data_IF_459570030294
#
_entry.id   IF_459570030294
#
_cell.length_a   1.000
_cell.length_b   1.000
_cell.length_c   1.000
_cell.angle_alpha   90.00
_cell.angle_beta   90.00
_cell.angle_gamma   90.00
#
_symmetry.space_group_name_H-M   'P 1'
#
loop_
_entity.id
_entity.type
_entity.pdbx_description
1 polymer ?
#
# COMPACT_ATOMS: atom_id res chain seq x y z
N UNK A 1 -41.10 63.43 -36.01
CA UNK A 1 -42.21 63.55 -34.56
C UNK A 1 -41.03 62.54 -33.93
N UNK A 2 -41.11 63.07 -32.69
CA UNK A 2 -41.53 63.99 -31.86
C UNK A 2 -43.16 63.74 -30.86
N UNK A 3 -43.12 63.15 -29.59
CA UNK A 3 -42.45 64.15 -28.73
C UNK A 3 -42.35 63.23 -27.35
N UNK A 4 -42.08 63.46 -25.99
CA UNK A 4 -41.69 64.34 -25.36
C UNK A 4 -40.85 63.72 -23.76
N UNK A 5 -40.30 64.61 -22.99
CA UNK A 5 -39.38 65.53 -22.62
C UNK A 5 -39.42 65.82 -21.13
N UNK A 6 -37.97 66.27 -20.66
CA UNK A 6 -38.08 66.90 -19.61
C UNK A 6 -37.88 66.87 -17.93
N UNK A 7 -37.08 67.23 -17.50
CA UNK A 7 -36.70 67.02 -15.90
C UNK A 7 -35.52 67.15 -14.60
N UNK A 8 -34.71 67.67 -15.61
CA UNK A 8 -33.16 68.29 -15.22
C UNK A 8 -33.38 69.78 -13.95
N UNK A 9 -32.91 69.04 -12.78
CA UNK A 9 -31.79 70.48 -12.08
C UNK A 9 -30.34 70.09 -11.60
N UNK A 10 -29.08 70.55 -11.79
CA UNK A 10 -28.20 70.70 -11.21
C UNK A 10 -28.27 72.66 -10.55
N UNK A 11 -28.00 72.51 -9.20
CA UNK A 11 -27.42 73.65 -8.86
C UNK A 11 -26.33 73.09 -7.64
N UNK A 12 -25.23 74.48 -7.91
CA UNK A 12 -23.74 74.19 -7.67
C UNK A 12 -23.17 74.86 -6.14
N UNK A 13 -21.88 74.49 -5.99
CA UNK A 13 -20.98 75.39 -5.71
C UNK A 13 -20.77 75.56 -4.21
N UNK A 14 -19.40 74.93 -3.88
CA UNK A 14 -18.24 75.72 -3.32
C UNK A 14 -18.49 76.30 -1.44
N UNK A 15 -17.59 76.59 -0.41
CA UNK A 15 -16.04 75.98 -0.36
C UNK A 15 -15.71 74.81 0.68
N UNK A 16 -14.75 74.51 0.61
CA UNK A 16 -13.68 73.52 1.47
C UNK A 16 -12.76 74.65 2.83
N UNK A 17 -12.94 74.22 4.12
CA UNK A 17 -11.85 74.93 4.99
C UNK A 17 -10.87 73.69 5.13
N UNK A 18 -9.65 74.45 5.74
CA UNK A 18 -8.70 73.37 5.81
C UNK A 18 -8.26 73.01 7.29
N UNK A 19 -8.01 71.97 8.15
CA UNK A 19 -6.84 72.19 9.17
C UNK A 19 -6.57 70.57 9.20
N UNK A 20 -5.16 70.58 9.04
CA UNK A 20 -3.79 70.98 10.05
C UNK A 20 -3.77 69.53 10.38
N UNK A 21 -2.05 68.96 10.14
CA UNK A 21 -1.89 68.00 10.39
C UNK A 21 -0.52 68.37 11.51
N UNK A 22 -0.76 67.84 13.24
CA UNK A 22 -0.13 67.80 13.80
C UNK A 22 1.40 66.92 13.75
N UNK A 23 2.20 67.37 14.47
CA UNK A 23 3.86 67.04 14.10
C UNK A 23 4.19 66.22 15.32
N UNK A 24 4.90 65.01 15.07
CA UNK A 24 5.18 64.14 15.95
C UNK A 24 6.29 65.00 17.18
N UNK A 25 6.07 65.39 18.67
CA UNK A 25 6.70 65.86 19.18
C UNK A 25 8.05 64.79 19.75
N UNK A 26 8.78 65.02 20.11
CA UNK A 26 10.64 64.76 20.16
C UNK A 26 10.39 64.39 21.50
N UNK A 27 10.63 63.22 22.36
CA UNK A 27 11.36 62.83 23.61
C UNK A 27 12.56 61.88 23.24
N UNK A 28 14.20 63.01 23.39
CA UNK A 28 14.85 62.19 23.64
C UNK A 28 15.54 60.65 24.65
N UNK A 29 16.31 59.69 23.87
CA UNK A 29 16.58 58.39 24.85
C UNK A 29 16.71 58.95 26.53
N UNK A 30 16.36 57.93 26.84
CA UNK A 30 17.17 57.01 28.14
C UNK A 30 17.65 56.06 27.75
N UNK A 31 18.97 55.75 27.77
CA UNK A 31 19.81 54.39 27.34
C UNK A 31 20.29 53.81 29.04
N UNK A 32 19.74 52.79 29.02
CA UNK A 32 19.41 51.38 29.93
C UNK A 32 20.46 50.46 29.71
N UNK A 33 21.49 50.00 29.81
CA UNK A 33 22.29 48.93 29.03
C UNK A 33 22.37 47.57 29.64
N UNK A 34 22.48 46.69 29.36
CA UNK A 34 22.56 45.07 29.54
C UNK A 34 21.72 45.18 30.75
N UNK A 35 21.14 43.78 30.40
CA UNK A 35 21.67 42.46 29.71
C UNK A 35 21.33 41.57 28.41
N UNK A 36 21.76 41.40 27.84
CA UNK A 36 21.44 40.22 27.18
C UNK A 36 21.40 38.59 27.35
N UNK A 37 20.91 37.82 28.23
CA UNK A 37 21.33 36.65 28.89
C UNK A 37 21.06 35.52 27.58
N UNK A 38 22.08 35.41 26.66
CA UNK A 38 22.53 34.67 25.80
C UNK A 38 22.38 32.87 26.51
N UNK A 39 21.88 31.95 25.63
CA UNK A 39 21.61 30.54 25.97
C UNK A 39 20.85 30.20 26.99
N UNK A 40 19.54 29.80 26.74
CA UNK A 40 18.77 28.63 27.32
C UNK A 40 19.25 27.70 26.08
N UNK A 41 19.38 26.69 26.36
CA UNK A 41 19.74 25.17 25.26
C UNK A 41 18.62 24.11 25.44
N UNK A 42 18.22 23.86 24.82
CA UNK A 42 16.90 22.29 25.47
C UNK A 42 15.45 22.88 24.69
N UNK A 43 15.36 23.77 23.59
CA UNK A 43 13.81 23.19 22.93
C UNK A 43 14.39 23.06 21.57
N UNK A 44 14.53 22.32 20.94
CA UNK A 44 14.00 21.68 19.70
C UNK A 44 12.65 21.86 19.72
N UNK A 45 11.79 21.99 18.68
CA UNK A 45 10.34 21.93 18.69
C UNK A 45 10.26 20.44 18.22
N UNK A 46 9.14 20.22 18.68
CA UNK A 46 8.54 18.30 18.09
C UNK A 46 9.32 18.42 17.27
N UNK A 47 8.32 19.43 15.36
CA UNK A 47 8.72 18.93 14.18
C UNK A 47 9.93 19.33 13.83
N UNK A 48 10.87 20.12 14.76
CA UNK A 48 12.42 19.77 14.40
C UNK A 48 12.94 18.16 14.40
N UNK A 49 12.31 17.84 15.93
CA UNK A 49 12.80 16.61 16.52
C UNK A 49 12.29 15.23 15.39
N UNK A 50 10.91 15.13 15.08
CA UNK A 50 10.49 14.75 14.25
C UNK A 50 11.28 14.73 13.10
N UNK A 51 11.58 15.80 12.45
CA UNK A 51 11.96 15.68 11.01
C UNK A 51 13.85 15.50 11.03
N UNK A 52 14.20 15.11 12.62
CA UNK A 52 15.82 14.71 12.75
C UNK A 52 15.71 13.43 12.86
N UNK A 53 14.39 12.61 13.26
CA UNK A 53 14.27 11.05 13.46
C UNK A 53 14.01 10.88 12.06
N UNK A 54 13.55 11.64 11.56
CA UNK A 54 12.50 11.28 9.83
C UNK A 54 13.80 11.40 8.76
N UNK A 55 14.71 12.12 8.58
CA UNK A 55 16.04 12.37 7.88
C UNK A 55 16.99 10.51 8.70
N UNK A 56 17.56 10.43 9.87
CA UNK A 56 18.15 9.08 10.96
C UNK A 56 17.43 8.06 10.50
N UNK A 57 16.35 8.14 10.11
CA UNK A 57 15.98 6.77 9.26
C UNK A 57 15.29 6.70 7.76
N UNK A 58 15.43 7.83 7.56
CA UNK A 58 15.75 8.10 5.97
C UNK A 58 17.51 7.13 5.20
N UNK A 59 18.38 7.69 5.96
CA UNK A 59 19.26 6.81 6.23
C UNK A 59 19.56 5.22 6.43
N UNK A 60 18.68 5.11 6.64
CA UNK A 60 18.43 3.13 7.09
C UNK A 60 17.43 2.73 6.48
N UNK A 61 16.90 3.29 5.56
CA UNK A 61 15.90 2.70 4.48
C UNK A 61 16.04 1.64 3.71
N UNK A 62 17.85 1.66 3.31
CA UNK A 62 18.00 1.16 2.35
C UNK A 62 19.11 0.02 3.48
N UNK A 63 19.36 -1.78 3.20
CA UNK A 63 19.91 -2.22 3.58
C UNK A 63 20.42 -3.38 3.17
N UNK A 64 21.01 -3.96 2.81
CA UNK A 64 22.01 -4.93 2.09
C UNK A 64 20.96 -6.24 1.28
N UNK A 65 19.58 -6.23 2.15
CA UNK A 65 18.28 -6.84 1.39
C UNK A 65 17.97 -6.33 0.48
N UNK A 66 17.82 -4.83 0.45
CA UNK A 66 17.51 -3.98 -0.37
C UNK A 66 18.14 -3.81 -1.08
N UNK A 67 19.57 -3.58 -1.34
CA UNK A 67 20.31 -3.45 -2.34
C UNK A 67 20.38 -4.48 -3.39
N UNK A 68 20.36 -5.76 -2.79
CA UNK A 68 20.18 -7.25 -3.81
C UNK A 68 19.11 -6.69 -4.85
N UNK A 69 17.59 -6.02 -4.19
CA UNK A 69 16.27 -6.14 -5.25
C UNK A 69 16.67 -5.42 -5.84
N UNK A 70 17.19 -3.81 -5.43
CA UNK A 70 17.43 -2.97 -6.81
C UNK A 70 18.47 -3.13 -7.66
N UNK A 71 19.47 -4.39 -7.36
CA UNK A 71 20.20 -4.82 -8.39
C UNK A 71 19.24 -5.94 -8.67
N UNK A 72 18.73 -6.61 -8.75
CA UNK A 72 17.67 -7.14 -9.59
C UNK A 72 16.86 -6.08 -10.56
N UNK A 73 16.08 -5.18 -10.02
CA UNK A 73 15.41 -4.42 -10.94
C UNK A 73 16.22 -3.76 -12.09
N UNK A 74 17.41 -3.29 -11.81
CA UNK A 74 18.12 -2.55 -12.57
C UNK A 74 18.51 -3.63 -13.83
N UNK A 75 18.58 -4.97 -13.77
CA UNK A 75 18.75 -6.07 -15.16
C UNK A 75 17.14 -6.82 -15.18
N UNK A 76 16.12 -6.64 -14.71
CA UNK A 76 15.02 -7.09 -15.29
C UNK A 76 14.33 -5.93 -16.30
N UNK A 77 13.18 -6.60 -17.14
CA UNK A 77 12.76 -5.55 -17.61
C UNK A 77 11.42 -5.84 -17.25
N UNK A 78 10.67 -5.22 -16.69
CA UNK A 78 8.87 -4.80 -16.53
C UNK A 78 8.03 -4.46 -17.54
N UNK A 79 9.01 -4.11 -18.30
CA UNK A 79 8.53 -3.95 -19.96
C UNK A 79 7.75 -5.02 -20.60
N UNK A 80 8.13 -6.46 -20.21
CA UNK A 80 7.85 -7.94 -21.03
C UNK A 80 6.85 -7.96 -20.06
N UNK A 81 6.29 -7.42 -19.36
CA UNK A 81 5.24 -7.74 -18.59
C UNK A 81 3.79 -7.01 -19.35
N UNK A 82 3.57 -6.79 -20.44
CA UNK A 82 2.58 -6.87 -20.94
C UNK A 82 0.52 -6.51 -20.47
N UNK A 83 -0.03 -5.96 -20.01
CA UNK A 83 -1.40 -5.71 -20.23
C UNK A 83 -1.77 -6.38 -21.23
N UNK A 84 -3.20 -7.24 -20.86
CA UNK A 84 -4.12 -8.05 -22.02
C UNK A 84 -4.40 -6.73 -22.91
N UNK A 85 -4.53 -7.50 -24.35
CA UNK A 85 -5.03 -7.04 -25.79
C UNK A 85 -6.08 -6.09 -25.73
N UNK A 86 -6.86 -6.23 -25.06
CA UNK A 86 -8.64 -5.57 -25.11
C UNK A 86 -8.99 -5.92 -23.28
N UNK A 87 -9.58 -4.79 -22.87
CA UNK A 87 -9.43 -4.76 -21.43
C UNK A 87 -11.10 -5.29 -21.45
N UNK A 88 -11.66 -6.43 -20.55
CA UNK A 88 -12.69 -6.94 -20.30
C UNK A 88 -13.60 -5.89 -19.46
N UNK A 89 -14.89 -5.56 -20.00
CA UNK A 89 -15.62 -4.24 -19.67
C UNK A 89 -16.31 -4.90 -18.15
N UNK A 90 -16.06 -6.18 -17.50
CA UNK A 90 -17.00 -6.47 -16.55
C UNK A 90 -15.73 -6.55 -15.43
N UNK A 91 -14.46 -6.84 -15.69
CA UNK A 91 -13.83 -6.87 -14.82
C UNK A 91 -13.68 -5.03 -14.56
N UNK A 92 -13.71 -4.46 -15.21
CA UNK A 92 -13.77 -2.55 -15.43
C UNK A 92 -14.68 -1.98 -14.66
N UNK A 93 -15.33 -3.12 -14.65
CA UNK A 93 -16.88 -2.13 -14.07
C UNK A 93 -16.90 -2.60 -11.94
N UNK A 94 -16.20 -3.72 -11.51
CA UNK A 94 -16.21 -3.64 -10.79
C UNK A 94 -15.39 -2.66 -9.72
N UNK A 95 -14.09 -2.14 -10.91
CA UNK A 95 -12.68 -1.70 -10.22
C UNK A 95 -12.78 0.07 -10.75
N UNK A 96 -13.82 0.58 -11.45
CA UNK A 96 -14.00 1.71 -12.10
C UNK A 96 -13.43 2.61 -11.06
N UNK A 97 -14.17 2.90 -10.25
CA UNK A 97 -14.80 4.06 -9.08
C UNK A 97 -14.32 3.95 -8.00
N UNK A 98 -13.65 4.05 -7.13
CA UNK A 98 -13.17 4.20 -5.47
C UNK A 98 -13.91 3.29 -4.99
N UNK A 99 -13.53 2.88 -3.68
CA UNK A 99 -14.29 2.15 -2.62
C UNK A 99 -15.18 2.91 -1.76
N UNK A 100 -16.31 2.86 -1.37
CA UNK A 100 -17.05 3.97 -0.80
C UNK A 100 -16.75 3.17 1.14
N UNK A 101 -16.40 1.89 1.25
CA UNK A 101 -16.16 1.66 2.65
C UNK A 101 -15.57 0.32 2.79
N UNK A 102 -15.52 -0.11 4.03
CA UNK A 102 -14.53 -1.67 3.42
C UNK A 102 -15.61 -2.92 2.96
N UNK A 103 -16.40 -2.78 3.41
CA UNK A 103 -18.02 -3.57 3.08
C UNK A 103 -18.52 -3.38 1.29
N UNK A 104 -17.85 -2.06 0.65
CA UNK A 104 -17.91 -1.80 -0.33
C UNK A 104 -16.51 -2.56 -1.43
N UNK A 105 -15.98 -2.30 -1.08
CA UNK A 105 -14.25 -2.85 -1.25
C UNK A 105 -14.48 -4.09 -1.27
N UNK A 106 -14.84 -5.54 -0.06
CA UNK A 106 -15.17 -6.70 0.47
C UNK A 106 -16.07 -7.03 -0.98
N UNK A 107 -17.06 -6.45 -1.25
CA UNK A 107 -18.17 -6.93 -1.85
C UNK A 107 -17.38 -6.78 -3.22
N UNK A 108 -16.93 -5.71 -3.66
CA UNK A 108 -16.65 -5.54 -5.72
C UNK A 108 -15.22 -6.32 -5.77
N UNK A 109 -14.45 -6.78 -4.73
CA UNK A 109 -13.55 -7.24 -4.94
C UNK A 109 -13.25 -8.90 -5.07
N UNK A 110 -14.50 -9.42 -4.04
CA UNK A 110 -15.05 -10.95 -4.15
C UNK A 110 -15.90 -10.91 -5.49
N UNK A 111 -16.74 -10.02 -5.87
CA UNK A 111 -17.49 -10.33 -7.49
C UNK A 111 -15.95 -10.35 -8.45
N UNK A 112 -14.77 -9.85 -8.13
CA UNK A 112 -13.25 -9.15 -8.99
C UNK A 112 -12.74 -10.57 -9.25
N UNK A 113 -12.88 -11.10 -7.95
CA UNK A 113 -12.56 -12.76 -7.27
C UNK A 113 -13.06 -13.83 -7.72
N UNK A 114 -14.29 -13.59 -8.08
CA UNK A 114 -15.13 -15.25 -8.62
C UNK A 114 -15.30 -14.90 -9.97
N UNK A 115 -15.26 -13.48 -10.75
CA UNK A 115 -15.01 -13.20 -12.54
C UNK A 115 -13.79 -13.53 -12.61
N UNK A 116 -12.88 -13.31 -11.84
CA UNK A 116 -11.52 -14.23 -12.33
C UNK A 116 -11.33 -15.92 -12.11
N UNK A 117 -11.86 -16.41 -11.33
CA UNK A 117 -11.82 -17.58 -10.50
C UNK A 117 -12.82 -18.25 -12.11
N UNK A 118 -13.59 -18.00 -12.46
CA UNK A 118 -14.85 -18.63 -13.52
C UNK A 118 -13.93 -18.60 -14.70
N UNK A 119 -12.68 -17.85 -15.24
CA UNK A 119 -12.11 -17.60 -16.42
C UNK A 119 -10.76 -18.43 -16.26
N UNK A 120 -10.51 -19.19 -15.20
CA UNK A 120 -9.36 -20.26 -14.75
C UNK A 120 -8.01 -18.92 -15.08
N UNK A 121 -8.19 -17.66 -14.76
CA UNK A 121 -7.52 -16.29 -14.54
C UNK A 121 -6.61 -16.22 -13.15
N UNK A 122 -5.22 -16.87 -13.01
CA UNK A 122 -4.18 -16.67 -12.13
C UNK A 122 -4.33 -14.97 -11.38
N UNK A 123 -4.53 -14.28 -11.93
CA UNK A 123 -4.66 -12.67 -11.17
C UNK A 123 -5.80 -13.20 -10.14
N UNK A 124 -6.48 -14.17 -10.17
CA UNK A 124 -7.69 -14.35 -8.69
C UNK A 124 -6.64 -14.86 -7.49
N UNK A 125 -5.69 -15.80 -7.64
CA UNK A 125 -4.57 -16.17 -6.72
C UNK A 125 -4.33 -15.48 -5.31
N UNK A 126 -3.82 -14.36 -5.43
CA UNK A 126 -4.06 -13.05 -4.82
C UNK A 126 -4.98 -12.48 -4.15
N UNK A 127 -5.96 -12.27 -5.19
CA UNK A 127 -6.96 -11.25 -4.32
C UNK A 127 -8.36 -12.44 -3.75
N UNK A 128 -8.11 -13.85 -3.58
CA UNK A 128 -8.90 -14.70 -2.76
C UNK A 128 -8.00 -14.63 -1.27
N UNK A 129 -6.89 -14.91 -1.51
CA UNK A 129 -6.39 -14.42 0.18
C UNK A 129 -6.45 -13.15 0.65
N UNK A 130 -6.60 -11.62 -0.13
CA UNK A 130 -6.86 -10.62 0.14
C UNK A 130 -8.11 -10.23 0.62
N UNK A 131 -9.16 -10.72 0.12
CA UNK A 131 -10.50 -10.59 0.16
C UNK A 131 -10.65 -11.43 1.60
N UNK A 132 -10.21 -12.48 1.47
CA UNK A 132 -10.53 -13.33 2.71
C UNK A 132 -9.60 -12.47 4.19
N UNK A 133 -9.09 -12.08 3.75
CA UNK A 133 -7.75 -11.61 4.76
C UNK A 133 -8.62 -10.31 5.07
N UNK A 134 -8.95 -9.42 4.36
CA UNK A 134 -9.88 -7.90 4.19
C UNK A 134 -11.23 -7.98 4.74
N UNK A 135 -11.85 -9.24 5.15
CA UNK A 135 -13.15 -9.59 6.12
C UNK A 135 -12.83 -10.01 7.43
N UNK A 136 -11.70 -10.63 7.47
CA UNK A 136 -11.19 -10.80 9.10
C UNK A 136 -10.68 -9.55 10.08
N UNK A 137 -10.18 -8.59 8.74
CA UNK A 137 -9.90 -7.72 9.30
C UNK A 137 -10.54 -6.75 9.94
N UNK A 138 -11.63 -6.33 8.86
CA UNK A 138 -13.68 -6.15 9.07
C UNK A 138 -13.82 -6.51 10.61
N UNK A 139 -13.83 -7.46 10.49
CA UNK A 139 -14.76 -8.28 11.84
C UNK A 139 -13.82 -8.08 13.15
N UNK A 140 -12.30 -8.33 12.84
CA UNK A 140 -11.66 -7.39 14.12
C UNK A 140 -11.81 -5.92 14.26
N UNK A 141 -12.80 -5.31 13.49
CA UNK A 141 -13.03 -3.59 13.75
C UNK A 141 -14.20 -3.59 14.14
N UNK A 142 -15.04 -4.52 13.91
CA UNK A 142 -16.67 -4.39 14.52
C UNK A 142 -16.73 -5.30 15.98
N UNK A 143 -15.83 -6.32 16.30
CA UNK A 143 -15.33 -6.99 17.62
C UNK A 143 -14.91 -5.96 18.47
N UNK A 144 -13.69 -4.91 17.87
CA UNK A 144 -13.44 -4.03 18.58
C UNK A 144 -11.78 -4.14 19.15
N UNK A 145 -11.22 -5.52 18.61
CA UNK A 145 -9.80 -5.36 18.81
C UNK A 145 -9.03 -4.48 18.67
N UNK A 146 -9.52 -3.13 17.55
CA UNK A 146 -8.51 -2.01 17.51
C UNK A 146 -9.08 -0.40 18.13
N UNK A 147 -8.23 0.15 18.25
CA UNK A 147 -8.40 1.23 19.30
C UNK A 147 -8.65 2.19 18.32
N UNK A 148 -8.21 2.32 17.21
CA UNK A 148 -9.05 3.56 16.27
C UNK A 148 -9.94 2.38 15.26
N UNK A 149 -11.22 2.38 15.28
CA UNK A 149 -11.83 1.66 14.36
C UNK A 149 -12.07 2.30 13.57
N UNK A 150 -12.08 3.72 13.41
CA UNK A 150 -12.25 4.55 12.17
C UNK A 150 -11.18 4.96 11.34
N UNK A 151 -10.26 5.33 11.90
CA UNK A 151 -8.82 5.18 11.10
C UNK A 151 -8.85 3.98 10.65
N UNK A 152 -8.91 2.38 11.27
CA UNK A 152 -8.71 1.37 10.84
C UNK A 152 -9.39 1.19 9.01
N UNK A 153 -11.25 1.20 9.44
CA UNK A 153 -11.58 1.37 7.78
C UNK A 153 -11.17 2.39 7.13
N UNK A 154 -10.72 3.56 7.29
CA UNK A 154 -10.13 4.08 6.15
C UNK A 154 -8.93 3.80 5.63
N UNK A 155 -8.26 3.26 6.37
CA UNK A 155 -6.66 2.37 6.05
C UNK A 155 -7.42 1.23 5.12
N UNK A 156 -8.08 0.08 5.65
CA UNK A 156 -8.72 -0.63 4.25
C UNK A 156 -9.19 -0.33 2.81
N UNK A 157 -10.08 0.87 3.05
CA UNK A 157 -10.49 1.41 2.51
C UNK A 157 -8.95 2.08 0.95
N UNK A 158 -8.56 3.00 1.83
CA UNK A 158 -7.28 3.04 1.15
C UNK A 158 -6.46 2.49 0.63
N UNK A 159 -6.08 1.31 1.15
CA UNK A 159 -5.33 0.12 1.00
C UNK A 159 -5.88 -0.80 -0.34
N UNK A 160 -7.14 -0.99 -0.21
CA UNK A 160 -8.00 -1.36 -1.24
C UNK A 160 -7.95 -0.43 -2.65
N UNK A 161 -7.68 0.80 -2.47
CA UNK A 161 -8.16 1.58 -3.58
C UNK A 161 -6.46 1.36 -4.12
N UNK A 162 -5.80 1.30 -3.49
CA UNK A 162 -4.86 0.89 -4.53
C UNK A 162 -3.95 0.17 -5.51
N UNK A 163 -4.68 -0.76 -4.63
CA UNK A 163 -5.07 -2.59 -5.54
C UNK A 163 -5.72 -2.21 -6.98
N UNK A 164 -6.25 -1.45 -6.76
CA UNK A 164 -8.04 -1.40 -7.16
C UNK A 164 -7.59 -0.30 -8.87
N UNK A 165 -6.45 0.51 -8.35
CA UNK A 165 -5.73 1.67 -9.34
C UNK A 165 -5.37 0.95 -10.13
N UNK A 166 -4.05 -0.32 -9.87
CA UNK A 166 -3.46 -0.60 -10.17
C UNK A 166 -3.83 -1.96 -11.37
N UNK A 167 -4.86 -2.39 -10.41
CA UNK A 167 -5.89 -3.49 -11.63
C UNK A 167 -6.42 -2.78 -12.95
N UNK A 168 -7.13 -1.96 -12.25
CA UNK A 168 -7.71 -1.07 -13.34
C UNK A 168 -7.05 -0.04 -14.71
N UNK A 169 -5.90 0.38 -14.02
CA UNK A 169 -4.67 0.65 -15.05
C UNK A 169 -3.88 -0.75 -15.74
N UNK A 170 -3.57 -1.67 -15.05
CA UNK A 170 -3.31 -2.97 -15.64
C UNK A 170 -4.75 -3.26 -17.10
N UNK A 171 -6.12 -3.59 -16.26
CA UNK A 171 -7.04 -4.05 -17.28
C UNK A 171 -7.28 -2.98 -18.37
N UNK A 172 -6.98 -2.19 -18.09
CA UNK A 172 -6.89 -0.78 -19.10
C UNK A 172 -6.20 -0.92 -20.05
N UNK A 173 -5.06 -1.01 -20.07
CA UNK A 173 -4.12 -1.16 -21.31
C UNK A 173 -2.86 0.07 -20.96
N UNK A 174 -2.99 0.48 -19.37
CA UNK A 174 -2.34 1.90 -19.26
C UNK A 174 -1.14 1.50 -18.67
N UNK A 175 -0.31 1.01 -19.29
CA UNK A 175 0.85 0.13 -18.76
C UNK A 175 1.52 1.67 -17.94
N UNK A 176 1.07 2.78 -18.31
CA UNK A 176 2.30 3.77 -17.43
C UNK A 176 1.59 4.18 -15.84
N UNK A 177 0.38 4.26 -15.66
CA UNK A 177 -0.23 4.45 -14.01
C UNK A 177 -0.29 2.54 -13.72
N UNK A 178 0.17 1.61 -14.29
CA UNK A 178 0.52 0.41 -13.81
C UNK A 178 2.05 0.70 -12.54
N UNK A 179 1.84 0.13 -11.53
CA UNK A 179 2.90 0.28 -10.76
C UNK A 179 4.24 -1.60 -11.56
N UNK A 180 5.39 -0.66 -11.54
CA UNK A 180 6.30 -1.70 -11.84
C UNK A 180 5.92 -3.37 -11.03
N UNK A 181 6.08 -3.00 -9.57
CA UNK A 181 5.87 -4.25 -8.99
C UNK A 181 4.69 -4.91 -9.31
N UNK A 182 3.03 -4.32 -9.40
CA UNK A 182 1.90 -4.43 -10.20
C UNK A 182 1.93 -5.02 -11.67
N UNK A 183 2.65 -4.92 -12.64
CA UNK A 183 3.02 -4.86 -13.58
C UNK A 183 3.69 -6.55 -13.86
N UNK A 184 4.50 -6.91 -13.05
CA UNK A 184 5.37 -8.06 -13.02
C UNK A 184 4.57 -8.84 -12.35
N UNK A 185 3.52 -9.11 -11.00
CA UNK A 185 2.74 -9.71 -10.91
C UNK A 185 1.20 -9.83 -11.82
N UNK A 186 0.92 -9.16 -12.37
CA UNK A 186 -0.59 -8.87 -13.27
C UNK A 186 -0.04 -9.96 -14.65
N UNK A 187 1.21 -9.49 -15.11
CA UNK A 187 1.72 -10.08 -16.35
C UNK A 187 2.07 -11.42 -16.23
N UNK A 188 2.98 -11.70 -14.69
CA UNK A 188 3.17 -13.18 -15.08
C UNK A 188 1.95 -14.14 -14.72
N UNK A 189 0.72 -13.94 -13.85
CA UNK A 189 -0.19 -14.62 -13.84
C UNK A 189 -0.77 -14.64 -15.74
N UNK A 190 -1.12 -13.20 -15.94
CA UNK A 190 -1.65 -13.38 -17.40
C UNK A 190 -0.85 -14.77 -18.58
N UNK A 191 0.42 -14.71 -17.95
CA UNK A 191 1.52 -15.36 -19.09
C UNK A 191 1.24 -16.64 -18.69
N UNK A 192 0.70 -17.33 -17.70
CA UNK A 192 0.86 -18.78 -16.78
C UNK A 192 2.69 -18.80 -17.11
N UNK A 193 3.60 -18.08 -16.62
CA UNK A 193 4.87 -17.96 -16.33
C UNK A 193 5.22 -18.69 -15.20
N UNK A 194 4.48 -18.84 -14.34
CA UNK A 194 4.08 -18.77 -12.58
C UNK A 194 3.67 -20.54 -12.00
N UNK A 195 4.64 -20.39 -11.06
CA UNK A 195 3.65 -21.66 -10.33
C UNK A 195 2.83 -20.78 -9.21
N UNK A 196 1.55 -21.43 -8.69
CA UNK A 196 0.56 -20.44 -8.19
C UNK A 196 0.54 -19.90 -6.77
N UNK A 197 1.73 -20.58 -6.04
CA UNK A 197 2.26 -20.00 -4.94
C UNK A 197 3.33 -18.61 -5.17
N UNK A 198 3.81 -18.36 -6.68
CA UNK A 198 4.79 -17.60 -7.04
C UNK A 198 4.01 -16.02 -7.50
N UNK A 199 2.37 -16.44 -8.03
CA UNK A 199 1.43 -15.61 -8.01
C UNK A 199 1.02 -14.68 -6.55
N UNK A 200 0.83 -15.73 -5.45
CA UNK A 200 0.40 -14.78 -4.33
C UNK A 200 1.46 -14.12 -3.56
N UNK A 201 2.50 -14.48 -4.07
CA UNK A 201 3.84 -14.22 -3.27
C UNK A 201 4.21 -12.82 -4.59
N UNK A 202 4.51 -12.75 -5.47
CA UNK A 202 3.65 -11.52 -6.00
C UNK A 202 2.85 -10.75 -5.74
N UNK A 203 1.61 -10.68 -5.56
CA UNK A 203 0.72 -10.38 -5.26
C UNK A 203 1.17 -9.40 -4.16
N UNK A 204 1.14 -10.43 -2.77
CA UNK A 204 1.64 -10.05 -1.67
C UNK A 204 2.77 -9.04 -1.23
N UNK A 205 3.97 -8.99 -2.15
CA UNK A 205 5.08 -8.41 -2.22
C UNK A 205 4.56 -7.65 -3.22
N UNK A 206 3.77 -6.52 -4.25
CA UNK A 206 3.49 -5.48 -5.09
C UNK A 206 2.05 -4.78 -3.51
N UNK A 207 1.58 -5.57 -3.03
CA UNK A 207 0.49 -5.10 -2.00
C UNK A 207 1.42 -4.30 -0.82
N UNK A 208 1.56 -5.28 -0.56
CA UNK A 208 2.76 -4.90 1.04
C UNK A 208 4.27 -4.47 1.06
N UNK A 209 4.93 -4.49 0.11
CA UNK A 209 5.84 -3.66 0.21
C UNK A 209 6.18 -2.54 -0.89
N UNK A 210 5.00 -2.15 -1.36
CA UNK A 210 5.14 -1.07 -2.38
C UNK A 210 3.77 -0.23 -2.05
N UNK A 211 2.28 -0.96 -1.99
CA UNK A 211 0.99 0.15 -1.83
C UNK A 211 0.82 0.30 -0.37
N UNK A 212 1.11 -0.64 0.51
CA UNK A 212 1.10 -0.27 2.16
C UNK A 212 1.58 1.28 2.53
N UNK A 213 2.81 1.33 2.15
CA UNK A 213 3.48 2.72 2.67
C UNK A 213 3.16 4.09 2.60
N UNK A 214 2.35 3.47 0.80
CA UNK A 214 1.93 4.85 0.62
C UNK A 214 0.35 4.90 1.05
N UNK A 215 -0.49 4.14 0.99
CA UNK A 215 -1.88 3.55 1.47
C UNK A 215 -1.75 4.28 3.52
N UNK A 216 -0.56 4.15 3.85
CA UNK A 216 -0.27 4.95 5.47
C UNK A 216 -0.18 6.28 5.43
N UNK A 217 0.95 6.57 4.14
CA UNK A 217 0.40 8.19 4.10
C UNK A 217 -0.45 8.61 3.85
N UNK A 218 -1.23 8.04 3.03
CA UNK A 218 -2.60 8.92 2.57
C UNK A 218 -3.61 9.06 3.37
N UNK A 219 -3.57 7.97 4.42
CA UNK A 219 -4.73 8.13 5.00
C UNK A 219 -4.04 8.59 6.63
N UNK A 220 -2.89 8.82 6.81
CA UNK A 220 -2.43 9.72 7.79
C UNK A 220 -2.42 9.09 9.16
N UNK A 221 -1.11 9.15 9.45
CA UNK A 221 -0.42 8.26 10.63
C UNK A 221 -0.37 8.99 11.93
N UNK A 222 -0.98 10.50 11.97
CA UNK A 222 -0.79 11.48 12.69
C UNK A 222 -1.99 12.11 12.83
N UNK A 223 -2.77 12.84 13.88
CA UNK A 223 -2.28 12.20 15.35
C UNK A 223 -1.93 10.99 15.83
N UNK A 224 -1.77 10.83 16.77
CA UNK A 224 -1.84 9.36 17.62
C UNK A 224 -0.81 8.62 17.05
N UNK A 225 -0.04 8.46 16.40
CA UNK A 225 0.80 7.86 16.07
C UNK A 225 1.18 6.56 16.19
N UNK A 226 1.69 6.78 17.96
CA UNK A 226 1.60 5.64 18.60
C UNK A 226 0.54 4.41 18.84
N UNK A 227 -0.25 4.91 19.01
CA UNK A 227 -1.83 4.18 19.03
C UNK A 227 -2.50 3.34 17.49
N UNK A 228 -1.91 4.62 16.31
CA UNK A 228 -2.02 3.86 15.01
C UNK A 228 -1.26 2.86 14.91
N UNK A 229 0.05 2.98 15.12
CA UNK A 229 1.31 1.96 15.26
C UNK A 229 0.67 0.46 15.90
N UNK A 230 -0.05 0.38 16.83
CA UNK A 230 -0.40 -1.00 17.72
C UNK A 230 -1.43 -1.64 17.09
N UNK A 231 -2.17 -0.28 16.52
CA UNK A 231 -3.65 -0.77 15.68
C UNK A 231 -2.98 -1.81 14.44
N UNK A 232 -1.85 -1.21 13.82
CA UNK A 232 -1.29 -1.06 12.46
C UNK A 232 -0.85 -2.92 12.33
N UNK A 233 -0.04 -3.12 13.63
CA UNK A 233 0.57 -4.42 14.16
C UNK A 233 -0.70 -5.44 14.71
N UNK A 234 -1.57 -4.72 15.25
CA UNK A 234 -2.79 -5.90 15.96
C UNK A 234 -3.26 -6.49 14.33
N UNK A 235 -3.22 -6.20 12.73
CA UNK A 235 -3.08 -7.15 11.70
C UNK A 235 -2.44 -7.91 11.59
N UNK A 236 -0.85 -7.90 12.08
CA UNK A 236 0.09 -9.11 12.16
C UNK A 236 -0.58 -10.31 12.56
N UNK A 237 -1.32 -9.95 13.73
CA UNK A 237 -1.87 -11.41 14.32
C UNK A 237 -2.74 -11.53 13.77
N UNK A 238 -3.79 -11.25 12.97
CA UNK A 238 -5.04 -11.74 12.08
C UNK A 238 -4.01 -12.63 10.81
N UNK A 239 -2.59 -11.97 9.87
CA UNK A 239 -2.00 -12.50 9.08
C UNK A 239 -2.18 -14.05 8.99
N UNK A 240 -0.66 -14.05 10.60
CA UNK A 240 -0.40 -15.62 10.79
C UNK A 240 -1.13 -16.44 10.65
N UNK A 241 -2.62 -16.85 11.17
CA UNK A 241 -3.20 -17.73 11.07
C UNK A 241 -3.93 -17.62 9.34
N UNK A 242 -3.55 -16.41 8.66
CA UNK A 242 -3.75 -16.77 6.84
C UNK A 242 -2.65 -17.35 6.40
N UNK A 243 -1.55 -17.10 6.87
CA UNK A 243 -0.28 -17.41 6.45
C UNK A 243 -0.50 -19.19 6.74
N UNK A 244 -0.26 -19.58 7.36
CA UNK A 244 -0.36 -20.93 8.02
C UNK A 244 -1.60 -21.72 6.84
N UNK A 245 -2.39 -21.11 7.18
CA UNK A 245 -3.96 -21.95 5.72
C UNK A 245 -3.44 -21.85 4.87
N UNK A 246 -2.55 -20.77 4.03
CA UNK A 246 -1.93 -20.76 2.58
C UNK A 246 -1.43 -21.88 2.93
N UNK A 247 -0.23 -21.90 3.65
CA UNK A 247 0.67 -23.47 3.63
C UNK A 247 0.19 -24.43 3.50
N UNK A 248 -0.90 -24.60 4.39
CA UNK A 248 -1.92 -25.86 4.46
C UNK A 248 -2.45 -26.63 2.87
N UNK A 249 -2.78 -25.37 2.61
CA UNK A 249 -3.36 -25.70 1.15
C UNK A 249 -2.41 -25.96 0.49
N UNK A 250 -1.71 -25.33 0.22
CA UNK A 250 -0.28 -25.25 -0.84
C UNK A 250 0.49 -26.87 -0.34
N UNK A 251 0.46 -27.36 0.67
CA UNK A 251 1.71 -28.52 1.31
C UNK A 251 0.97 -29.69 0.45
N UNK A 252 -0.30 -29.82 0.99
CA UNK A 252 -2.20 -30.31 0.82
C UNK A 252 -2.03 -31.00 -1.06
N UNK A 253 -1.22 -29.83 -2.29
CA UNK A 253 -1.33 -29.47 -3.52
C UNK A 253 -0.27 -30.43 -3.95
N UNK A 254 0.80 -29.54 -3.43
CA UNK A 254 2.02 -30.23 -4.53
C UNK A 254 2.70 -31.65 -3.54
N UNK A 255 2.88 -32.03 -2.50
CA UNK A 255 3.56 -32.75 -1.76
C UNK A 255 2.25 -33.88 -0.88
N UNK A 256 0.70 -34.46 -1.60
CA UNK A 256 0.29 -35.11 -0.43
C UNK A 256 0.89 -36.57 -0.11
N UNK A 257 0.97 -36.59 0.89
CA UNK A 257 1.32 -37.91 2.09
C UNK A 257 3.15 -37.30 1.86
N UNK A 258 3.70 -36.27 2.10
CA UNK A 258 4.95 -36.09 2.82
C UNK A 258 4.88 -35.37 4.04
N UNK A 259 5.74 -35.37 4.77
CA UNK A 259 5.56 -35.14 6.24
C UNK A 259 6.79 -34.07 6.46
N UNK A 260 7.24 -33.59 5.89
CA UNK A 260 8.50 -32.43 5.59
C UNK A 260 7.84 -31.44 4.32
N UNK A 261 7.60 -30.17 4.50
CA UNK A 261 7.29 -29.40 3.95
C UNK A 261 8.59 -28.52 3.27
N UNK A 262 9.33 -27.89 4.29
CA UNK A 262 10.45 -27.51 3.99
C UNK A 262 11.46 -28.12 3.00
N UNK A 263 11.26 -29.50 2.49
CA UNK A 263 12.47 -30.00 1.62
C UNK A 263 11.79 -29.86 0.18
N UNK A 264 10.59 -29.35 0.15
CA UNK A 264 9.91 -29.02 -0.96
C UNK A 264 9.90 -27.78 -1.65
N UNK A 265 9.71 -26.55 -0.30
CA UNK A 265 9.79 -25.17 -0.46
C UNK A 265 10.62 -24.72 -0.44
N UNK A 266 11.86 -25.60 0.46
CA UNK A 266 13.28 -24.94 0.55
C UNK A 266 13.19 -23.86 1.59
N UNK A 267 14.29 -22.64 0.73
CA UNK A 267 14.03 -21.05 0.98
C UNK A 267 12.88 -20.30 1.15
N UNK A 268 11.55 -20.68 0.86
CA UNK A 268 11.02 -20.16 1.18
C UNK A 268 9.72 -20.78 2.66
N UNK A 269 10.73 -21.26 3.50
CA UNK A 269 10.44 -21.87 4.99
C UNK A 269 9.61 -20.86 5.40
N UNK A 270 9.05 -21.31 6.32
CA UNK A 270 7.42 -20.37 7.35
C UNK A 270 7.73 -19.05 8.01
N UNK A 271 9.23 -19.77 8.65
CA UNK A 271 9.88 -18.50 9.30
C UNK A 271 10.29 -17.74 8.40
N UNK A 272 10.66 -17.72 7.27
CA UNK A 272 10.73 -16.67 6.36
C UNK A 272 9.60 -16.10 5.68
N UNK A 273 8.26 -16.83 5.27
CA UNK A 273 7.62 -16.25 5.20
C UNK A 273 6.99 -15.26 5.38
N UNK A 274 6.40 -15.76 7.14
CA UNK A 274 5.45 -14.95 7.98
C UNK A 274 6.19 -13.63 8.40
N UNK A 275 7.57 -13.85 8.98
CA UNK A 275 8.48 -12.86 9.26
C UNK A 275 8.72 -11.73 7.92
N UNK A 276 8.78 -12.16 7.21
CA UNK A 276 9.06 -11.32 5.48
C UNK A 276 7.83 -10.87 5.36
N UNK A 277 6.37 -10.37 5.84
CA UNK A 277 5.26 -9.97 5.81
C UNK A 277 5.27 -9.08 7.29
N UNK A 278 6.05 -9.46 8.60
CA UNK A 278 5.96 -8.75 9.56
C UNK A 278 7.25 -7.55 9.14
N UNK A 279 8.24 -7.86 8.63
CA UNK A 279 9.46 -7.40 8.47
C UNK A 279 8.98 -6.10 7.48
N UNK A 280 8.35 -6.32 6.20
CA UNK A 280 7.59 -5.62 5.36
C UNK A 280 6.75 -4.91 5.44
N UNK A 281 5.71 -4.76 6.25
CA UNK A 281 4.86 -4.05 7.29
C UNK A 281 5.56 -3.06 7.87
N UNK A 282 6.51 -3.33 8.73
CA UNK A 282 7.37 -2.71 9.74
C UNK A 282 8.37 -1.22 8.93
N UNK A 283 8.39 -2.26 7.79
CA UNK A 283 9.36 -1.17 6.75
C UNK A 283 8.69 -0.36 5.95
N UNK A 284 7.14 -0.58 5.36
CA UNK A 284 6.04 0.34 5.27
C UNK A 284 5.35 1.33 6.47
N UNK A 285 5.54 1.17 7.44
CA UNK A 285 5.36 2.14 8.47
C UNK A 285 6.33 2.71 8.99
N UNK A 286 7.70 2.60 9.01
CA UNK A 286 8.96 3.69 8.81
C UNK A 286 9.01 4.23 7.64
N UNK A 287 8.84 3.83 6.30
CA UNK A 287 8.82 4.09 4.97
C UNK A 287 7.63 5.22 5.06
N UNK A 288 6.54 5.54 5.84
CA UNK A 288 5.18 5.87 5.71
C UNK A 288 5.39 7.60 6.87
N UNK A 289 6.35 6.92 8.23
CA UNK A 289 6.77 7.94 8.91
C UNK A 289 7.27 9.12 8.26
N UNK A 290 8.60 8.61 7.86
CA UNK A 290 9.60 9.26 7.13
C UNK A 290 8.87 10.54 5.99
N UNK A 291 7.58 9.93 5.26
CA UNK A 291 7.04 10.72 4.17
C UNK A 291 6.18 11.84 5.01
N UNK A 292 5.24 11.47 5.73
CA UNK A 292 4.76 12.08 6.96
C UNK A 292 5.71 13.04 7.37
N UNK A 293 6.84 13.10 8.03
CA UNK A 293 8.06 13.81 9.00
C UNK A 293 8.81 14.67 7.86
N UNK A 294 9.13 14.49 6.37
CA UNK A 294 10.03 14.97 5.91
C UNK A 294 8.52 14.97 4.15
N UNK A 295 8.13 16.38 4.43
CA UNK A 295 7.14 16.43 2.68
C UNK A 295 8.27 16.81 2.26
N UNK A 296 9.33 17.42 2.21
CA UNK A 296 10.12 17.98 1.07
C UNK A 296 11.01 17.56 0.43
N UNK A 297 11.23 17.97 -0.71
CA UNK A 297 12.04 16.97 -1.83
C UNK A 297 13.16 17.21 -1.39
N UNK A 298 14.25 16.01 -1.67
CA UNK A 298 13.74 14.88 -2.96
C UNK A 298 13.37 13.80 -2.17
N UNK A 299 12.58 13.71 -0.61
CA UNK A 299 12.22 13.07 0.41
C UNK A 299 11.40 11.69 -0.18
N UNK A 300 10.15 12.75 -0.81
CA UNK A 300 8.39 11.67 -0.96
C UNK A 300 9.39 11.11 -2.55
N UNK A 301 10.28 11.74 -3.61
CA UNK A 301 10.13 11.29 -5.03
C UNK A 301 11.30 9.75 -4.20
N UNK A 302 12.48 10.32 -3.58
CA UNK A 302 13.66 9.22 -3.29
C UNK A 302 12.73 7.79 -2.30
N UNK A 303 11.90 8.34 -1.65
CA UNK A 303 11.10 6.73 -0.67
C UNK A 303 10.21 6.19 -1.76
N UNK A 304 9.61 6.76 -2.89
CA UNK A 304 8.70 6.22 -3.72
C UNK A 304 9.77 5.74 -4.80
N UNK A 305 10.44 5.90 -5.33
CA UNK A 305 11.87 4.76 -6.09
C UNK A 305 12.43 3.93 -4.97
N UNK A 306 12.91 4.13 -3.86
CA UNK A 306 13.12 2.95 -3.04
C UNK A 306 12.13 1.85 -3.18
N UNK A 307 10.66 1.99 -2.51
CA UNK A 307 9.67 1.10 -2.47
C UNK A 307 9.18 0.38 -4.12
N UNK A 308 9.41 1.30 -5.46
CA UNK A 308 9.22 0.78 -6.56
C UNK A 308 10.74 -0.04 -7.04
N UNK A 309 11.73 0.14 -6.61
CA UNK A 309 12.89 -0.78 -7.36
C UNK A 309 13.08 -1.86 -5.98
N UNK A 310 12.44 -1.50 -4.40
CA UNK A 310 12.65 -2.98 -3.75
C UNK A 310 11.48 -3.81 -4.39
N UNK A 311 10.67 -3.53 -4.26
CA UNK A 311 9.43 -4.60 -4.32
C UNK A 311 9.46 -4.87 -6.29
N UNK A 312 10.06 -4.34 -7.31
CA UNK A 312 10.26 -4.75 -8.58
C UNK A 312 11.60 -6.09 -8.38
N UNK A 313 12.33 -5.35 -7.66
CA UNK A 313 13.71 -6.42 -7.69
C UNK A 313 13.07 -7.31 -7.12
N UNK A 314 12.19 -7.59 -5.67
CA UNK A 314 11.81 -8.67 -5.02
C UNK A 314 10.92 -9.82 -5.77
N UNK A 315 10.15 -8.80 -6.99
CA UNK A 315 9.53 -9.31 -7.89
C UNK A 315 9.93 -10.32 -8.65
N UNK A 316 11.40 -9.55 -9.54
CA UNK A 316 11.81 -10.46 -10.38
C UNK A 316 13.19 -11.29 -9.88
N UNK A 317 13.05 -11.72 -8.35
CA UNK A 317 14.04 -12.27 -7.74
C UNK A 317 12.72 -13.65 -7.79
N UNK A 318 11.81 -13.61 -7.10
CA UNK A 318 10.77 -14.57 -6.60
C UNK A 318 10.55 -15.45 -8.49
N UNK A 319 10.56 -14.83 -9.44
CA UNK A 319 10.49 -15.11 -10.79
C UNK A 319 11.47 -15.86 -11.02
N UNK A 320 13.02 -15.39 -10.90
CA UNK A 320 14.09 -16.12 -11.06
C UNK A 320 14.09 -17.25 -10.58
N UNK A 321 14.79 -18.63 -11.22
CA UNK A 321 14.62 -19.80 -11.10
C UNK A 321 15.24 -20.86 -9.76
N UNK A 322 14.93 -20.61 -8.44
CA UNK A 322 15.17 -21.01 -7.48
C UNK A 322 15.09 -22.52 -7.35
N UNK A 323 14.34 -23.22 -7.67
CA UNK A 323 14.32 -24.84 -7.93
C UNK A 323 15.83 -25.16 -8.67
N UNK A 324 15.67 -26.74 -8.42
CA UNK A 324 16.14 -27.32 -9.29
C UNK A 324 15.04 -28.09 -10.75
N UNK A 325 15.19 -27.71 -11.86
CA UNK A 325 14.62 -27.79 -13.25
C UNK A 325 13.75 -29.06 -13.23
N UNK A 326 13.99 -29.73 -12.28
CA UNK A 326 13.80 -31.41 -11.98
C UNK A 326 12.29 -31.14 -10.98
N UNK A 327 12.84 -30.11 -10.08
CA UNK A 327 11.62 -30.13 -9.13
C UNK A 327 10.32 -28.94 -9.72
N UNK A 328 11.49 -28.06 -10.21
CA UNK A 328 9.90 -27.01 -10.89
C UNK A 328 9.17 -27.91 -11.81
N UNK A 329 9.90 -28.76 -13.00
CA UNK A 329 8.84 -29.31 -13.88
C UNK A 329 7.68 -30.44 -13.08
N UNK A 330 8.46 -30.82 -12.10
CA UNK A 330 7.41 -31.83 -11.47
C UNK A 330 5.95 -31.27 -10.39
N UNK A 331 6.64 -29.81 -10.04
CA UNK A 331 5.30 -29.18 -9.88
C UNK A 331 4.43 -28.59 -10.79
N UNK A 332 5.01 -28.01 -11.82
CA UNK A 332 4.19 -27.42 -13.23
C UNK A 332 3.67 -28.77 -13.52
N UNK A 333 3.97 -29.68 -13.23
CA UNK A 333 3.36 -31.07 -13.97
C UNK A 333 1.91 -31.55 -12.74
N UNK A 334 2.03 -31.08 -12.12
CA UNK A 334 0.94 -31.21 -10.72
C UNK A 334 -0.28 -30.29 -11.03
N UNK A 335 0.20 -28.90 -11.23
CA UNK A 335 -0.85 -28.09 -11.31
C UNK A 335 -1.48 -28.52 -13.12
N UNK A 336 -0.49 -28.85 -14.01
CA UNK A 336 -1.46 -29.27 -15.62
C UNK A 336 -1.94 -30.44 -15.46
N UNK A 337 -1.73 -31.43 -14.71
CA UNK A 337 -2.03 -32.86 -14.84
C UNK A 337 -3.07 -33.19 -13.43
N UNK A 338 -3.35 -32.40 -12.45
CA UNK A 338 -4.57 -33.05 -11.13
C UNK A 338 -4.73 -32.05 -10.34
N UNK A 339 -4.61 -30.42 -10.74
CA UNK A 339 -5.29 -29.45 -10.18
C UNK A 339 -5.86 -28.33 -10.81
N UNK A 340 -7.17 -28.18 -10.48
CA UNK A 340 -7.74 -26.85 -10.95
C UNK A 340 -7.45 -25.52 -10.30
N UNK A 341 -6.95 -24.44 -10.31
CA UNK A 341 -7.46 -22.95 -9.94
C UNK A 341 -8.41 -23.09 -9.17
N UNK A 342 -9.82 -23.79 -9.14
CA UNK A 342 -10.79 -23.71 -8.37
C UNK A 342 -10.59 -24.68 -7.13
N UNK A 343 -10.03 -26.05 -7.51
CA UNK A 343 -9.73 -26.78 -6.04
C UNK A 343 -8.72 -26.23 -5.56
N UNK A 344 -7.65 -25.72 -6.05
CA UNK A 344 -6.34 -24.89 -5.18
C UNK A 344 -7.23 -23.52 -4.36
N UNK A 345 -8.13 -22.88 -4.63
CA UNK A 345 -9.08 -21.52 -3.87
C UNK A 345 -9.80 -22.11 -3.04
N UNK A 346 -10.28 -23.25 -3.29
CA UNK A 346 -11.41 -23.97 -2.39
C UNK A 346 -10.46 -24.58 -1.44
N UNK A 347 -9.60 -25.09 -1.27
CA UNK A 347 -8.78 -25.65 -0.80
C UNK A 347 -8.41 -24.48 0.60
N UNK A 348 -7.78 -23.18 -0.25
CA UNK A 348 -7.13 -22.28 0.94
C UNK A 348 -8.50 -22.10 1.32
N UNK A 349 -9.69 -21.57 1.11
CA UNK A 349 -11.00 -21.59 1.87
C UNK A 349 -11.21 -22.44 2.85
N UNK A 350 -11.10 -23.67 2.87
CA UNK A 350 -11.64 -24.43 3.72
C UNK A 350 -10.34 -24.50 4.90
N UNK A 351 -9.23 -23.85 4.19
CA UNK A 351 -8.02 -24.30 5.48
C UNK A 351 -8.34 -22.64 6.47
N UNK A 352 -8.69 -21.84 5.65
CA UNK A 352 -9.17 -20.30 6.72
C UNK A 352 -10.57 -20.99 7.31
N UNK A 353 -11.35 -21.21 6.87
CA UNK A 353 -12.53 -21.77 7.46
C UNK A 353 -12.04 -22.64 8.92
N UNK A 354 -11.67 -23.76 8.42
CA UNK A 354 -11.18 -24.70 9.81
C UNK A 354 -10.17 -23.74 10.88
N UNK A 355 -9.19 -23.28 10.50
CA UNK A 355 -8.38 -22.20 11.27
C UNK A 355 -9.76 -21.33 12.23
N UNK A 356 -10.90 -21.23 12.25
CA UNK A 356 -11.71 -20.38 12.83
C UNK A 356 -11.79 -21.22 14.47
N UNK A 357 -12.09 -22.91 14.08
CA UNK A 357 -12.50 -23.67 15.16
C UNK A 357 -11.48 -24.02 16.33
N UNK A 358 -10.24 -23.52 15.82
CA UNK A 358 -9.25 -24.07 17.19
C UNK A 358 -9.06 -22.75 17.92
N UNK A 359 -9.89 -22.85 19.29
CA UNK A 359 -9.34 -21.83 20.51
C UNK A 359 -7.98 -21.81 20.84
N UNK A 360 -7.37 -20.30 20.21
CA UNK A 360 -6.19 -19.71 21.44
C UNK A 360 -6.54 -19.88 22.64
N UNK A 361 -5.15 -20.79 23.03
CA UNK A 361 -4.92 -21.08 24.62
C UNK A 361 -4.35 -19.78 25.34
#
# INVERSE_FOLDING_TARGET
MGTSYRGSKEIAGVPRPKQVIPAPRSRKCHVSHSRVDLFAPGTRTLAQESRMAGLSTTARLVGPTELRAIWHAFRGDPGRFAPPPSPDPSLVELVETPFESVGDAEQRLGRLESRLRQRDDRRAVFLTIYVRMTGRVREGIEEGRFADPEWMRRYLVTFADYYRRAFLAFERGDVTAVPDPWRVAFGAAVNDETLIMQDAFLGVNAHINYDLALSLEAVGIDPDRHRKYDDHRAIDAILAGVVDAQQRALAGLYAPGVDDVDELFGRLDESLTLRSMTEGREQAWRVAAVRTDVTTPPVPSLTQWVLRATATGAALFILSPQLEPAVEAQLRRVEREGVSLEDVLGRVEAELETGESSPSF
#
